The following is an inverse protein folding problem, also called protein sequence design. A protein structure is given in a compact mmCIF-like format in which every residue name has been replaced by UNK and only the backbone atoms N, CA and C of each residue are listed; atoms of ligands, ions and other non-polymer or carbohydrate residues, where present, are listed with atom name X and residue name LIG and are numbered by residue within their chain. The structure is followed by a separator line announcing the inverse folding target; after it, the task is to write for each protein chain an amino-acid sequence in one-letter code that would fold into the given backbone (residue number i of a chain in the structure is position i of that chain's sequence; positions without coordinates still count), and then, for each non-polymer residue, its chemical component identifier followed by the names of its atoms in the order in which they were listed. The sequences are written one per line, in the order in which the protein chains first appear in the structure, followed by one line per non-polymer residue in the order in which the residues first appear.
data_IF_308233502061
#
_entry.id   IF_308233502061
#
_cell.length_a   1.000
_cell.length_b   1.000
_cell.length_c   1.000
_cell.angle_alpha   90.00
_cell.angle_beta   90.00
_cell.angle_gamma   90.00
#
_symmetry.space_group_name_H-M   'P 1'
#
loop_
_entity.id
_entity.type
_entity.pdbx_description
1 polymer ?
#
# COMPACT_ATOMS: atom_id res chain seq x y z
N UNK A 1 -0.08 7.73 2.08
CA UNK A 1 1.09 7.80 1.26
C UNK A 1 1.76 6.61 0.40
N UNK A 2 0.55 5.95 -0.36
CA UNK A 2 1.67 4.99 -0.88
C UNK A 2 2.85 5.45 -1.71
N UNK A 3 3.67 5.74 -1.29
CA UNK A 3 5.07 6.03 -1.83
C UNK A 3 4.83 5.44 -3.15
N UNK A 4 5.82 5.92 -3.96
CA UNK A 4 6.26 5.34 -5.32
C UNK A 4 7.25 4.34 -5.01
N UNK A 5 7.91 4.33 -3.70
CA UNK A 5 9.07 3.46 -2.70
C UNK A 5 8.05 2.21 -2.57
N UNK A 6 7.10 2.35 -1.69
CA UNK A 6 6.52 1.02 -1.52
C UNK A 6 5.71 0.82 -3.16
N UNK A 7 5.19 1.44 -4.07
CA UNK A 7 5.15 0.54 -5.35
C UNK A 7 6.17 -0.35 -5.72
N UNK A 8 7.00 0.42 -5.75
CA UNK A 8 8.14 -0.27 -6.63
C UNK A 8 8.09 -1.45 -6.02
N UNK A 9 8.79 -1.31 -4.05
CA UNK A 9 9.10 -2.74 -4.07
C UNK A 9 7.87 -3.48 -3.75
N UNK A 10 6.88 -3.28 -3.83
CA UNK A 10 5.66 -4.45 -3.81
C UNK A 10 5.66 -5.18 -5.10
N UNK A 11 6.07 -3.92 -5.76
CA UNK A 11 5.51 -4.60 -7.52
C UNK A 11 7.07 -5.93 -7.58
N UNK A 12 8.44 -5.33 -7.50
CA UNK A 12 9.96 -6.18 -7.49
C UNK A 12 9.01 -7.33 -6.86
N UNK A 13 8.60 -7.44 -5.55
CA UNK A 13 8.39 -8.62 -5.05
C UNK A 13 7.16 -9.67 -6.07
N UNK A 14 6.47 -9.29 -6.47
CA UNK A 14 5.79 -9.55 -7.30
C UNK A 14 6.73 -10.24 -9.15
N UNK A 15 7.41 -9.62 -9.22
CA UNK A 15 8.48 -9.92 -10.31
C UNK A 15 9.17 -11.19 -9.95
N UNK A 16 9.94 -11.10 -9.13
CA UNK A 16 10.63 -12.23 -7.61
C UNK A 16 10.04 -13.28 -7.99
N UNK A 17 8.87 -13.02 -7.64
CA UNK A 17 8.02 -14.42 -7.23
C UNK A 17 7.70 -15.01 -8.66
N UNK A 18 7.38 -13.95 -9.33
CA UNK A 18 6.65 -14.50 -11.07
C UNK A 18 8.24 -15.48 -11.56
N UNK A 19 9.23 -14.52 -11.48
CA UNK A 19 10.95 -15.05 -11.98
C UNK A 19 11.01 -16.39 -11.38
N UNK A 20 10.78 -16.67 -9.72
CA UNK A 20 10.90 -18.00 -9.63
C UNK A 20 10.27 -18.95 -9.73
N UNK A 21 8.56 -18.57 -9.74
CA UNK A 21 7.58 -19.44 -9.94
C UNK A 21 8.22 -20.71 -11.39
N UNK A 22 8.24 -19.31 -12.52
CA UNK A 22 8.83 -20.25 -13.70
C UNK A 22 10.02 -21.35 -13.75
N UNK A 23 10.83 -20.91 -12.67
CA UNK A 23 11.98 -21.71 -12.69
C UNK A 23 12.04 -22.69 -11.74
N UNK A 24 10.65 -22.67 -10.83
CA UNK A 24 10.85 -24.09 -9.50
C UNK A 24 11.63 -23.68 -8.85
N UNK A 25 12.53 -22.30 -8.47
CA UNK A 25 13.07 -21.86 -7.37
C UNK A 25 12.25 -21.23 -5.88
N UNK A 26 12.42 -20.77 -5.01
CA UNK A 26 11.96 -19.75 -4.10
C UNK A 26 12.70 -17.85 -4.40
N UNK A 27 11.92 -17.16 -3.67
CA UNK A 27 12.14 -16.11 -3.56
C UNK A 27 13.89 -15.51 -2.61
N UNK A 28 13.74 -16.59 -1.60
CA UNK A 28 14.63 -16.86 -0.94
C UNK A 28 15.79 -17.27 -1.31
N UNK A 29 16.08 -18.16 -2.41
CA UNK A 29 17.03 -18.68 -2.97
C UNK A 29 17.98 -17.81 -4.36
N UNK A 30 17.39 -16.78 -4.48
CA UNK A 30 17.42 -15.46 -5.49
C UNK A 30 18.80 -14.32 -5.14
N UNK A 31 19.87 -14.23 -5.30
CA UNK A 31 20.74 -13.57 -4.93
C UNK A 31 20.89 -12.33 -6.23
N UNK A 32 20.44 -11.12 -5.70
CA UNK A 32 20.08 -10.59 -6.66
C UNK A 32 21.87 -10.06 -7.35
N UNK A 33 22.82 -10.17 -6.74
CA UNK A 33 24.37 -10.01 -7.63
C UNK A 33 24.83 -11.45 -8.19
N UNK A 34 24.19 -12.38 -8.11
CA UNK A 34 25.00 -13.71 -8.84
C UNK A 34 24.10 -14.48 -8.83
N UNK A 35 23.02 -14.20 -9.04
CA UNK A 35 21.44 -15.01 -9.53
C UNK A 35 21.44 -16.28 -8.96
N UNK A 36 20.74 -17.20 -9.60
CA UNK A 36 20.68 -18.55 -9.41
C UNK A 36 20.58 -19.46 -10.11
N UNK A 37 21.58 -20.64 -9.99
CA UNK A 37 21.75 -21.96 -10.85
C UNK A 37 22.07 -21.30 -12.25
N UNK A 38 22.82 -20.16 -11.88
CA UNK A 38 23.70 -19.47 -13.76
C UNK A 38 22.85 -18.70 -14.18
N UNK A 39 21.77 -18.42 -13.55
CA UNK A 39 21.05 -17.27 -14.44
C UNK A 39 21.19 -15.91 -13.74
N UNK A 40 21.15 -14.71 -14.39
CA UNK A 40 21.45 -13.31 -13.48
C UNK A 40 20.00 -13.46 -13.20
N UNK A 41 19.36 -12.46 -11.75
CA UNK A 41 18.57 -12.28 -11.46
C UNK A 41 18.38 -10.64 -11.86
N UNK A 42 17.62 -9.94 -12.17
CA UNK A 42 17.67 -8.10 -12.14
C UNK A 42 17.45 -7.88 -11.18
N UNK A 43 18.15 -6.58 -10.71
CA UNK A 43 18.31 -6.07 -9.33
C UNK A 43 17.17 -4.84 -9.15
N UNK A 44 16.56 -4.65 -7.77
CA UNK A 44 15.33 -3.65 -8.02
C UNK A 44 15.74 -2.30 -8.41
N UNK A 45 16.67 -1.42 -8.86
CA UNK A 45 17.49 -0.13 -9.47
C UNK A 45 17.01 -0.55 -10.99
N UNK A 46 17.47 -2.20 -11.54
CA UNK A 46 17.55 -1.96 -13.09
C UNK A 46 15.51 -3.02 -13.20
N UNK A 47 14.90 -3.21 -12.48
CA UNK A 47 13.51 -3.67 -12.48
C UNK A 47 12.77 -1.72 -12.29
N UNK A 48 13.39 -1.20 -11.69
CA UNK A 48 12.66 0.36 -11.41
C UNK A 48 12.89 0.94 -13.21
N UNK A 49 13.91 0.45 -13.67
CA UNK A 49 14.38 1.28 -14.73
C UNK A 49 13.85 0.83 -16.15
N UNK A 50 13.38 -0.36 -15.80
CA UNK A 50 12.82 -1.20 -17.16
C UNK A 50 11.51 -1.88 -16.87
N UNK A 51 11.45 -2.85 -15.80
CA UNK A 51 10.36 -3.76 -16.37
C UNK A 51 9.25 -2.59 -15.77
N UNK A 52 9.85 -1.70 -14.42
CA UNK A 52 8.52 -1.02 -13.43
C UNK A 52 7.96 0.28 -14.77
N UNK A 53 8.93 0.41 -15.62
CA UNK A 53 8.08 1.86 -16.76
C UNK A 53 7.37 0.92 -17.67
N UNK A 54 7.57 -0.23 -18.30
CA UNK A 54 6.95 -1.38 -19.26
C UNK A 54 5.26 -1.10 -19.02
N UNK A 55 4.67 -0.31 -19.60
CA UNK A 55 3.26 -0.46 -19.36
C UNK A 55 2.96 -1.92 -19.49
N UNK A 56 3.16 -3.05 -20.87
CA UNK A 56 2.62 -4.15 -21.27
C UNK A 56 3.05 -5.20 -20.26
N UNK A 57 3.87 -5.00 -19.75
CA UNK A 57 4.49 -5.99 -18.59
C UNK A 57 4.04 -6.03 -17.35
N UNK A 58 3.78 -4.48 -17.03
CA UNK A 58 3.22 -4.62 -15.89
C UNK A 58 1.50 -4.78 -15.70
N UNK A 59 0.79 -4.64 -16.83
CA UNK A 59 -0.38 -5.07 -16.92
C UNK A 59 -0.36 -6.58 -16.62
N UNK A 60 0.38 -7.19 -17.22
CA UNK A 60 0.51 -8.76 -16.94
C UNK A 60 0.50 -9.53 -15.87
N UNK A 61 1.64 -8.53 -15.25
CA UNK A 61 2.00 -9.26 -13.80
C UNK A 61 1.50 -8.56 -12.91
N UNK A 62 0.41 -7.35 -12.83
CA UNK A 62 -0.40 -7.23 -11.55
C UNK A 62 -1.77 -7.07 -12.08
N UNK A 63 -2.81 -7.36 -10.40
CA UNK A 63 -4.12 -7.26 -10.98
C UNK A 63 -4.55 -6.29 -11.41
N UNK A 64 -5.99 -5.85 -12.25
CA UNK A 64 -6.44 -4.64 -12.47
C UNK A 64 -6.53 -3.92 -11.63
N UNK A 65 -6.92 -3.99 -9.89
CA UNK A 65 -6.39 -3.00 -8.98
C UNK A 65 -5.16 -2.04 -8.51
N UNK A 66 -3.96 -3.41 -8.66
CA UNK A 66 -2.45 -3.12 -8.92
C UNK A 66 -1.55 -1.87 -10.12
N UNK A 67 -2.76 -2.44 -11.02
CA UNK A 67 -1.99 -1.84 -12.25
C UNK A 67 -2.70 -0.06 -12.28
N UNK A 68 -3.94 -0.33 -11.89
CA UNK A 68 -4.47 0.77 -11.47
C UNK A 68 -3.50 1.71 -10.53
N UNK A 69 -3.24 1.25 -9.71
CA UNK A 69 -2.12 2.29 -8.74
C UNK A 69 -0.51 2.66 -9.57
N UNK A 70 -0.34 1.37 -10.46
CA UNK A 70 1.16 1.79 -11.32
C UNK A 70 0.37 2.87 -11.88
N UNK A 71 -0.77 2.92 -12.61
CA UNK A 71 -1.16 4.16 -13.77
C UNK A 71 -0.60 5.60 -12.85
N UNK A 72 -0.94 5.50 -11.88
CA UNK A 72 -0.78 7.20 -10.83
C UNK A 72 0.40 6.62 -10.33
N UNK A 73 1.15 5.92 -9.99
CA UNK A 73 2.89 5.99 -9.67
C UNK A 73 3.19 7.86 -9.65
N UNK A 74 3.49 7.86 -11.27
CA UNK A 74 3.90 9.37 -11.12
C UNK A 74 3.15 10.55 -10.62
N UNK A 75 2.03 10.29 -10.38
CA UNK A 75 1.25 11.61 -9.59
C UNK A 75 1.27 11.62 -8.10
N UNK A 76 1.75 10.73 -7.57
CA UNK A 76 1.59 10.39 -6.27
C UNK A 76 2.96 11.11 -5.74
N UNK A 77 3.93 11.98 -6.59
CA UNK A 77 4.40 12.81 -6.04
C UNK A 77 4.08 14.52 -6.21
N UNK A 78 2.98 14.49 -6.31
CA UNK A 78 2.35 15.78 -6.23
C UNK A 78 1.21 16.11 -6.07
N UNK A 79 0.74 16.30 -4.58
CA UNK A 79 0.06 17.96 -4.05
C UNK A 79 -0.17 17.37 -2.54
N UNK A 80 -0.01 18.46 -2.16
CA UNK A 80 -0.69 19.47 -0.88
C UNK A 80 -2.18 19.77 -1.34
N UNK A 81 -3.28 20.26 -0.31
CA UNK A 81 -4.26 21.17 -0.03
C UNK A 81 -5.20 20.49 1.02
N UNK A 82 -5.81 21.87 1.72
CA UNK A 82 -6.50 21.71 2.69
C UNK A 82 -8.06 21.67 2.84
N UNK A 83 -8.50 21.05 3.97
CA UNK A 83 -9.76 21.67 4.86
C UNK A 83 -11.47 21.21 4.56
N UNK A 84 -12.42 21.31 4.77
CA UNK A 84 -12.80 20.73 6.89
C UNK A 84 -14.53 20.84 6.61
N UNK A 85 -15.19 20.29 7.50
CA UNK A 85 -15.96 20.08 8.06
C UNK A 85 -17.16 18.98 7.89
N UNK A 86 -17.73 18.70 9.02
CA UNK A 86 -18.03 17.17 9.48
C UNK A 86 -19.53 17.05 9.92
N UNK A 87 -19.80 15.47 9.72
CA UNK A 87 -21.37 15.22 10.47
C UNK A 87 -21.02 13.60 11.58
N UNK A 88 -21.90 13.41 12.33
CA UNK A 88 -21.49 12.48 13.35
C UNK A 88 -20.96 11.00 13.11
N UNK A 89 -20.77 10.59 12.20
CA UNK A 89 -20.80 9.19 11.44
C UNK A 89 -19.50 8.93 10.75
N UNK A 90 -18.40 9.36 11.23
CA UNK A 90 -16.85 9.75 10.87
C UNK A 90 -15.91 9.03 12.08
N UNK A 91 -15.80 7.97 11.55
CA UNK A 91 -13.99 7.05 12.20
C UNK A 91 -12.68 8.43 12.05
N UNK A 92 -12.27 8.30 13.00
CA UNK A 92 -11.15 9.38 13.20
C UNK A 92 -10.05 8.03 13.17
N UNK A 93 -9.07 8.01 12.31
CA UNK A 93 -8.03 6.92 12.28
C UNK A 93 -6.91 8.06 12.00
N UNK A 94 -5.44 7.05 12.61
CA UNK A 94 -4.66 7.66 12.28
C UNK A 94 -3.28 6.88 11.84
N UNK A 95 -2.61 7.40 11.32
CA UNK A 95 -1.15 6.88 10.08
C UNK A 95 0.12 6.46 10.30
N UNK A 96 0.14 6.72 11.65
CA UNK A 96 1.31 6.84 12.52
C UNK A 96 2.43 5.37 12.24
N UNK A 97 4.27 5.89 12.60
CA UNK A 97 4.92 4.98 12.67
C UNK A 97 5.58 5.53 13.50
N UNK A 98 6.78 4.32 14.29
CA UNK A 98 7.63 4.19 15.46
C UNK A 98 9.13 4.99 14.77
N UNK A 99 8.84 5.91 13.90
CA UNK A 99 10.10 6.81 13.42
C UNK A 99 9.67 8.24 14.56
N UNK A 100 10.88 8.55 15.49
CA UNK A 100 11.20 9.76 15.96
C UNK A 100 10.33 11.57 15.23
N UNK A 101 9.56 10.87 14.34
CA UNK A 101 8.93 12.25 14.12
C UNK A 101 7.49 12.43 15.12
N UNK A 102 7.23 13.59 16.18
CA UNK A 102 6.37 14.09 16.82
C UNK A 102 4.89 14.49 15.94
N UNK A 103 4.48 14.27 14.52
CA UNK A 103 3.41 14.44 13.82
C UNK A 103 3.07 12.87 12.75
N UNK A 104 1.58 12.87 13.15
CA UNK A 104 0.55 12.02 12.50
C UNK A 104 -0.65 12.56 11.55
N UNK A 105 -0.73 11.83 10.37
CA UNK A 105 -1.98 12.35 10.04
C UNK A 105 -3.03 11.70 10.52
N UNK A 106 -4.04 12.41 10.66
CA UNK A 106 -5.28 11.80 11.30
C UNK A 106 -6.43 12.14 10.00
N UNK A 107 -6.90 11.34 9.87
CA UNK A 107 -8.14 11.39 8.64
C UNK A 107 -9.76 10.19 9.03
N UNK A 108 -10.29 10.93 8.90
CA UNK A 108 -11.88 10.94 9.49
C UNK A 108 -12.84 10.14 7.98
N UNK A 109 -13.35 8.98 8.27
CA UNK A 109 -13.50 7.97 7.43
C UNK A 109 -15.34 7.83 7.52
N UNK A 110 -15.96 7.78 6.30
CA UNK A 110 -17.57 7.31 6.42
C UNK A 110 -17.46 5.92 7.58
N UNK A 111 -18.33 5.62 8.87
CA UNK A 111 -18.02 4.26 9.66
C UNK A 111 -18.25 2.85 8.28
N UNK A 112 -19.32 3.38 7.71
CA UNK A 112 -19.87 2.37 6.46
C UNK A 112 -18.83 1.73 6.16
N UNK A 113 -18.28 2.72 5.30
CA UNK A 113 -16.95 2.45 4.23
C UNK A 113 -15.97 2.21 4.93
N UNK A 114 -15.26 2.13 5.95
CA UNK A 114 -14.43 1.98 6.97
C UNK A 114 -14.78 0.32 7.13
N UNK A 115 -16.08 0.40 7.62
CA UNK A 115 -16.30 -1.58 8.18
C UNK A 115 -16.58 -2.31 5.98
N UNK A 116 -16.88 -1.70 5.36
CA UNK A 116 -16.79 -2.29 3.72
C UNK A 116 -15.31 -2.38 3.93
N UNK A 117 -14.36 -1.78 4.00
CA UNK A 117 -12.89 -2.30 3.34
C UNK A 117 -12.58 -3.25 4.26
N UNK A 118 -12.74 -2.90 5.80
CA UNK A 118 -12.07 -3.82 6.94
C UNK A 118 -12.26 -5.50 6.91
N UNK A 119 -14.22 -5.21 5.88
CA UNK A 119 -14.56 -7.25 5.73
C UNK A 119 -13.95 -7.79 4.55
N UNK A 120 -13.24 -6.67 3.85
CA UNK A 120 -12.61 -7.25 2.39
C UNK A 120 -11.13 -8.02 3.04
N UNK A 121 -10.73 -6.80 3.90
CA UNK A 121 -9.49 -6.92 4.52
C UNK A 121 -8.88 -8.25 4.92
N UNK A 122 -10.10 -8.12 6.31
CA UNK A 122 -9.49 -9.56 7.00
C UNK A 122 -10.43 -10.63 6.18
N UNK A 123 -11.52 -10.84 5.13
CA UNK A 123 -11.47 -11.94 4.25
C UNK A 123 -10.30 -12.17 3.73
N UNK A 124 -8.93 -10.95 2.99
CA UNK A 124 -7.92 -11.85 2.08
C UNK A 124 -7.14 -12.03 3.27
N UNK A 125 -7.33 -11.78 4.93
CA UNK A 125 -6.25 -12.04 5.45
C UNK A 125 -6.78 -13.33 6.80
N UNK A 126 -7.58 -13.76 6.30
CA UNK A 126 -8.51 -14.91 7.08
C UNK A 126 -8.87 -14.89 8.60
N UNK A 127 -8.79 -13.39 8.55
CA UNK A 127 -9.72 -12.54 10.04
C UNK A 127 -10.87 -12.84 10.04
N UNK A 128 -11.04 -13.59 11.41
CA UNK A 128 -12.52 -13.41 11.76
C UNK A 128 -13.43 -12.36 11.71
N UNK A 129 -13.45 -11.06 11.04
CA UNK A 129 -14.44 -10.11 11.24
C UNK A 129 -14.14 -8.93 11.68
N UNK A 130 -14.60 -8.20 11.45
CA UNK A 130 -14.24 -6.72 11.45
C UNK A 130 -13.78 -6.15 13.07
N UNK A 131 -12.95 -5.94 13.76
CA UNK A 131 -13.31 -5.85 15.01
C UNK A 131 -13.04 -4.12 15.34
N UNK A 132 -13.89 -3.20 14.98
CA UNK A 132 -13.39 -1.80 15.35
C UNK A 132 -12.88 -1.17 16.95
N UNK A 133 -13.41 -2.07 17.91
CA UNK A 133 -13.18 -1.62 19.22
C UNK A 133 -11.43 -2.34 19.56
N UNK A 134 -11.08 -2.81 18.76
CA UNK A 134 -9.33 -3.55 18.98
C UNK A 134 -8.86 -3.18 17.51
N UNK A 135 -9.44 -2.03 16.76
CA UNK A 135 -8.44 -1.93 15.52
C UNK A 135 -7.25 -1.74 15.37
N UNK A 136 -6.63 -0.91 16.64
CA UNK A 136 -4.97 -0.56 16.64
C UNK A 136 -4.45 -1.82 16.92
N UNK A 137 -4.97 -3.09 17.69
CA UNK A 137 -4.40 -4.39 18.01
C UNK A 137 -4.71 -5.05 16.87
N UNK A 138 -5.21 -4.89 15.58
CA UNK A 138 -5.73 -5.97 14.75
C UNK A 138 -4.97 -5.58 13.29
N UNK A 139 -4.87 -4.54 13.38
CA UNK A 139 -4.43 -3.52 11.96
C UNK A 139 -3.11 -2.72 12.37
N UNK A 140 -2.57 -3.25 11.41
CA UNK A 140 -1.24 -2.74 11.58
C UNK A 140 -0.80 -1.41 10.99
N UNK A 141 0.22 -0.59 10.81
CA UNK A 141 0.11 0.66 10.52
C UNK A 141 0.13 0.33 8.64
N UNK A 142 0.91 -0.68 7.91
CA UNK A 142 0.37 -0.38 6.39
C UNK A 142 -0.72 -0.92 6.02
N UNK A 143 -1.75 -1.39 6.84
CA UNK A 143 -3.16 -1.46 6.86
C UNK A 143 -3.56 0.13 6.98
N UNK A 144 -3.59 0.52 8.46
CA UNK A 144 -4.57 2.28 8.21
C UNK A 144 -3.48 2.92 7.80
N UNK A 145 -2.57 3.08 6.52
CA UNK A 145 -2.10 3.82 6.01
C UNK A 145 -2.62 3.42 4.28
N UNK A 146 -2.65 2.02 4.47
CA UNK A 146 -3.85 1.47 3.16
C UNK A 146 -5.30 2.26 3.06
N UNK A 147 -5.76 2.07 4.39
CA UNK A 147 -7.19 2.86 4.51
C UNK A 147 -7.36 4.29 3.82
N UNK A 148 -6.42 4.85 4.90
CA UNK A 148 -6.09 6.45 4.40
C UNK A 148 -5.83 6.57 2.75
N UNK A 149 -5.03 5.97 2.32
CA UNK A 149 -5.25 6.02 0.83
C UNK A 149 -6.36 5.41 -0.08
N UNK A 150 -6.99 4.49 0.08
CA UNK A 150 -8.49 4.06 -0.43
C UNK A 150 -9.48 5.38 -0.20
N UNK A 151 -9.41 5.45 1.05
CA UNK A 151 -10.33 6.67 1.51
C UNK A 151 -10.02 8.19 0.46
N UNK A 152 -8.65 8.61 0.42
CA UNK A 152 -8.48 9.76 -0.26
C UNK A 152 -8.70 9.54 -1.75
N UNK A 153 -8.37 8.16 -2.70
CA UNK A 153 -8.94 7.84 -3.61
C UNK A 153 -10.34 7.78 -4.07
N UNK A 154 -10.86 7.24 -3.41
CA UNK A 154 -12.44 6.82 -3.09
C UNK A 154 -13.38 8.30 -2.87
N UNK A 155 -12.37 9.52 -2.24
CA UNK A 155 -13.08 10.71 -2.17
C UNK A 155 -13.83 10.65 -0.66
N UNK A 156 -13.30 9.16 0.16
CA UNK A 156 -13.99 9.66 1.45
C UNK A 156 -13.69 10.10 2.70
N UNK A 157 -12.81 10.66 2.47
CA UNK A 157 -12.13 11.15 3.50
C UNK A 157 -12.79 12.50 3.83
N UNK A 158 -13.48 12.67 5.08
CA UNK A 158 -14.52 13.53 5.74
C UNK A 158 -13.51 14.85 6.05
N UNK A 159 -12.48 14.42 6.77
CA UNK A 159 -11.49 15.90 7.37
C UNK A 159 -10.11 14.50 7.37
N UNK A 160 -9.02 15.26 7.24
CA UNK A 160 -7.89 15.15 7.51
C UNK A 160 -7.21 16.13 8.19
N UNK A 161 -6.13 16.29 9.35
CA UNK A 161 -5.41 16.88 10.43
C UNK A 161 -4.26 16.27 10.51
N UNK A 162 -3.13 17.19 10.57
CA UNK A 162 -1.92 16.80 11.28
C UNK A 162 -1.69 16.90 12.83
N UNK A 163 -1.50 15.93 13.30
CA UNK A 163 -1.69 15.47 15.01
C UNK A 163 -0.35 15.26 15.15
N UNK A 164 0.09 16.13 16.38
CA UNK A 164 1.24 15.75 17.48
C UNK A 164 0.86 14.98 18.21
N UNK A 165 1.59 14.16 17.57
CA UNK A 165 1.73 12.47 18.95
C UNK A 165 2.78 12.28 19.82
N UNK A 166 2.81 13.16 21.10
CA UNK A 166 3.76 12.80 21.72
C UNK A 166 3.48 11.73 22.53
#
# INVERSE_FOLDING_TARGET
MVTYEYLLRKFYGRYKWQWCKDRGCKPEDVNEEVGINGECFVCMEEFEDNEFQDEEYMKSLLCEEEYSWWRIKDSLELKETEEDSGDDNGIYLCTFPDSDDDYCKGFVVEKEWLVDVLERMDGFHNREGVDLKRFLDNYVWDETWFIYLKAKKEECVITEEEVHCK
#
